data_IF_511699899992
#
_entry.id   IF_511699899992
#
_cell.length_a   1.000
_cell.length_b   1.000
_cell.length_c   1.000
_cell.angle_alpha   90.00
_cell.angle_beta   90.00
_cell.angle_gamma   90.00
#
_symmetry.space_group_name_H-M   'P 1'
#
loop_
_entity.id
_entity.type
_entity.pdbx_description
1 polymer ?
#
# COMPACT_ATOMS: atom_id res chain seq x y z
N UNK A 1 -28.24 4.47 -10.95
CA UNK A 1 -26.95 5.40 -10.57
C UNK A 1 -27.04 6.85 -11.47
N UNK A 2 -26.39 7.60 -10.68
CA UNK A 2 -25.88 8.69 -11.98
C UNK A 2 -24.97 9.40 -10.59
N UNK A 3 -24.04 10.20 -11.61
CA UNK A 3 -23.35 10.98 -10.73
C UNK A 3 -23.73 12.96 -10.77
N UNK A 4 -23.53 13.15 -9.53
CA UNK A 4 -23.77 14.75 -9.52
C UNK A 4 -22.57 15.47 -8.70
N UNK A 5 -22.26 16.67 -9.56
CA UNK A 5 -21.16 17.71 -8.96
C UNK A 5 -21.80 18.95 -8.50
N UNK A 6 -21.31 19.16 -7.24
CA UNK A 6 -21.78 19.99 -6.49
C UNK A 6 -20.06 20.65 -5.78
N UNK A 7 -20.79 21.87 -5.82
CA UNK A 7 -19.71 23.39 -5.45
C UNK A 7 -19.86 24.01 -4.01
N UNK A 8 -18.88 24.38 -3.25
CA UNK A 8 -18.89 25.17 -2.13
C UNK A 8 -17.86 25.63 -1.97
N UNK A 9 -17.79 26.87 -0.92
CA UNK A 9 -16.25 27.32 -0.58
C UNK A 9 -15.80 26.87 0.76
N UNK A 10 -14.82 26.83 0.75
CA UNK A 10 -14.04 26.10 1.16
C UNK A 10 -14.38 26.58 2.82
N UNK A 11 -14.56 25.43 3.84
CA UNK A 11 -14.96 25.56 5.09
C UNK A 11 -16.49 25.61 5.22
N UNK A 12 -16.86 25.40 4.15
CA UNK A 12 -18.71 25.61 4.02
C UNK A 12 -19.08 23.74 3.69
N UNK A 13 -19.82 23.18 4.66
CA UNK A 13 -20.51 22.19 4.09
C UNK A 13 -21.99 21.73 2.96
N UNK A 14 -22.12 21.14 2.31
CA UNK A 14 -23.20 21.28 1.32
C UNK A 14 -24.12 20.16 2.48
N UNK A 15 -25.04 21.02 2.21
CA UNK A 15 -26.39 19.97 3.50
C UNK A 15 -26.94 19.19 2.51
N UNK A 16 -27.65 18.32 3.52
CA UNK A 16 -28.66 17.23 2.81
C UNK A 16 -29.48 17.49 2.15
N UNK A 17 -30.08 18.50 2.31
CA UNK A 17 -31.53 18.59 1.56
C UNK A 17 -30.80 19.65 0.34
N UNK A 18 -29.59 20.09 -0.26
CA UNK A 18 -29.14 20.90 -1.21
C UNK A 18 -28.21 19.26 -2.17
N UNK A 19 -28.19 18.35 -1.40
CA UNK A 19 -27.76 16.91 -2.10
C UNK A 19 -28.93 16.48 -2.57
N UNK A 20 -29.48 16.15 -1.09
CA UNK A 20 -31.21 15.46 -2.28
C UNK A 20 -31.53 16.29 -3.04
N UNK A 21 -31.73 17.29 -3.43
CA UNK A 21 -31.99 18.15 -4.06
C UNK A 21 -31.49 18.31 -5.31
N UNK A 22 -30.53 18.33 -5.86
CA UNK A 22 -29.47 17.97 -6.51
C UNK A 22 -29.70 16.55 -6.85
N UNK A 23 -29.65 15.38 -6.54
CA UNK A 23 -29.84 14.29 -6.59
C UNK A 23 -31.18 14.11 -7.53
N UNK A 24 -32.18 14.56 -6.64
CA UNK A 24 -33.73 14.37 -7.34
C UNK A 24 -33.43 14.48 -8.54
N UNK A 25 -33.04 15.95 -8.92
CA UNK A 25 -33.29 16.66 -10.21
C UNK A 25 -32.21 15.70 -11.30
N UNK A 26 -31.53 15.25 -11.03
CA UNK A 26 -30.14 13.96 -11.79
C UNK A 26 -30.98 13.04 -11.93
N UNK A 27 -31.40 12.49 -11.06
CA UNK A 27 -32.28 10.92 -11.28
C UNK A 27 -33.81 11.04 -12.18
N UNK A 28 -34.06 12.87 -11.98
CA UNK A 28 -35.25 12.67 -12.34
C UNK A 28 -36.76 12.09 -11.43
N UNK A 29 -36.48 12.04 -10.04
CA UNK A 29 -37.82 11.72 -9.63
C UNK A 29 -37.50 12.30 -8.44
N UNK A 30 -38.39 12.29 -7.58
CA UNK A 30 -39.24 12.92 -6.52
C UNK A 30 -38.21 12.82 -5.14
N UNK A 31 -38.42 13.62 -4.01
CA UNK A 31 -37.09 14.00 -2.91
C UNK A 31 -37.67 12.67 -2.24
N UNK A 32 -38.33 12.04 -2.66
CA UNK A 32 -38.61 10.82 -1.34
C UNK A 32 -38.25 9.36 -2.23
N UNK A 33 -37.84 9.88 -3.48
CA UNK A 33 -37.36 8.36 -3.72
C UNK A 33 -35.93 8.42 -4.39
N UNK A 34 -35.53 9.82 -3.78
CA UNK A 34 -33.54 9.69 -3.70
C UNK A 34 -33.25 8.68 -2.60
N UNK A 35 -32.60 7.59 -2.89
CA UNK A 35 -31.87 6.63 -2.07
C UNK A 35 -30.16 7.44 -1.83
N UNK A 36 -29.32 6.74 -1.62
CA UNK A 36 -28.29 6.74 -1.38
C UNK A 36 -26.86 7.81 -1.89
N UNK A 37 -26.59 8.70 -1.21
CA UNK A 37 -25.34 9.92 -1.92
C UNK A 37 -24.25 9.49 -0.84
N UNK A 38 -23.38 9.64 -2.45
CA UNK A 38 -21.59 9.05 -1.48
C UNK A 38 -20.85 9.61 -2.04
N UNK A 39 -19.93 10.72 -1.78
CA UNK A 39 -19.08 11.48 -2.19
C UNK A 39 -17.99 10.65 -2.13
N UNK A 40 -17.54 10.51 -4.14
CA UNK A 40 -17.12 9.82 -4.44
C UNK A 40 -15.09 10.24 -5.10
N UNK A 41 -15.67 11.67 -4.98
CA UNK A 41 -14.25 12.58 -5.03
C UNK A 41 -14.74 14.47 -4.94
N UNK A 42 -13.35 14.37 -4.23
CA UNK A 42 -13.19 15.74 -3.83
C UNK A 42 -11.96 16.57 -4.13
N UNK A 43 -12.06 17.26 -5.11
CA UNK A 43 -11.10 18.66 -5.28
C UNK A 43 -11.51 19.83 -5.26
N UNK A 44 -10.32 20.79 -4.86
CA UNK A 44 -9.72 21.99 -4.96
C UNK A 44 -9.72 22.79 -6.29
N UNK A 45 -10.20 23.90 -6.40
CA UNK A 45 -10.63 24.73 -7.73
C UNK A 45 -10.40 26.06 -6.92
N UNK A 46 -8.85 26.83 -7.01
CA UNK A 46 -8.51 27.62 -7.30
C UNK A 46 -7.86 28.79 -8.16
N UNK A 47 -8.60 28.36 -9.13
CA UNK A 47 -8.54 29.52 -10.70
C UNK A 47 -8.99 30.82 -10.15
N UNK A 48 -10.10 30.97 -9.68
CA UNK A 48 -10.71 32.29 -8.67
C UNK A 48 -10.98 31.88 -7.83
N UNK A 49 -12.33 32.36 -6.71
CA UNK A 49 -12.22 31.88 -5.24
C UNK A 49 -11.61 30.79 -5.46
N UNK A 50 -11.50 30.29 -3.92
CA UNK A 50 -11.27 28.55 -3.85
C UNK A 50 -12.23 28.09 -3.05
N UNK A 51 -12.68 26.72 -3.98
CA UNK A 51 -14.20 26.42 -4.03
C UNK A 51 -13.59 24.65 -3.96
N UNK A 52 -14.26 24.25 -3.42
CA UNK A 52 -14.70 22.74 -3.44
C UNK A 52 -15.28 22.10 -4.58
N UNK A 53 -14.93 21.64 -5.50
CA UNK A 53 -15.86 20.33 -6.08
C UNK A 53 -15.66 18.74 -6.14
N UNK A 54 -17.02 18.81 -4.70
CA UNK A 54 -17.64 18.06 -4.56
C UNK A 54 -18.28 16.97 -5.18
N UNK A 55 -17.93 15.71 -6.10
CA UNK A 55 -18.71 14.58 -6.94
C UNK A 55 -19.19 13.55 -5.78
N UNK A 56 -20.69 13.54 -6.23
CA UNK A 56 -21.46 12.43 -5.60
C UNK A 56 -21.94 11.48 -6.47
N UNK A 57 -21.63 10.07 -6.15
CA UNK A 57 -22.86 9.02 -6.78
C UNK A 57 -23.91 8.91 -5.66
N UNK A 58 -24.99 8.95 -6.89
CA UNK A 58 -26.93 9.08 -6.16
C UNK A 58 -27.49 7.83 -7.05
N UNK A 59 -28.36 7.16 -6.14
CA UNK A 59 -29.06 6.13 -6.39
C UNK A 59 -30.30 6.58 -6.08
N UNK A 60 -31.54 6.00 -6.53
CA UNK A 60 -33.07 5.73 -5.96
C UNK A 60 -33.37 4.80 -4.96
N UNK A 61 -34.11 5.30 -4.28
CA UNK A 61 -34.29 4.18 -3.18
C UNK A 61 -34.51 2.82 -3.57
N UNK A 62 -35.04 2.45 -4.42
CA UNK A 62 -34.58 1.22 -5.18
C UNK A 62 -33.51 0.83 -5.47
N UNK A 63 -32.61 1.26 -5.17
CA UNK A 63 -30.89 0.80 -5.64
C UNK A 63 -30.16 0.57 -4.82
N UNK A 64 -29.26 0.68 -4.76
CA UNK A 64 -28.20 0.23 -3.59
C UNK A 64 -26.48 0.60 -4.43
N UNK A 65 -25.97 1.78 -3.39
CA UNK A 65 -24.60 1.97 -4.18
C UNK A 65 -23.47 0.59 -3.52
N UNK A 66 -22.62 0.45 -4.52
CA UNK A 66 -21.76 -0.83 -4.14
C UNK A 66 -20.78 -0.56 -3.55
N UNK A 67 -20.63 -0.87 -2.68
CA UNK A 67 -19.47 -0.99 -1.26
C UNK A 67 -18.25 -1.45 -1.50
N UNK A 68 -17.14 -1.10 -0.98
CA UNK A 68 -15.92 -2.06 -1.28
C UNK A 68 -15.87 -3.05 -0.35
N UNK A 69 -15.71 -4.71 -0.87
CA UNK A 69 -15.53 -5.49 -0.19
C UNK A 69 -14.59 -5.26 0.29
N UNK A 70 -14.51 -5.33 1.88
CA UNK A 70 -12.95 -5.90 2.32
C UNK A 70 -12.91 -7.16 2.22
N UNK A 71 -11.56 -7.41 1.96
CA UNK A 71 -10.92 -8.92 1.95
C UNK A 71 -10.70 -9.67 2.96
N UNK A 72 -11.24 -10.77 3.59
CA UNK A 72 -10.72 -11.70 4.14
C UNK A 72 -9.27 -12.21 3.73
N UNK A 73 -8.89 -12.39 5.24
CA UNK A 73 -7.42 -12.63 5.18
C UNK A 73 -7.54 -14.80 5.92
N UNK A 74 -6.60 -14.99 5.71
CA UNK A 74 -6.52 -16.75 6.05
C UNK A 74 -5.21 -16.66 7.04
N UNK A 75 -5.91 -17.98 8.07
CA UNK A 75 -4.51 -18.36 8.79
C UNK A 75 -3.63 -19.46 8.22
N UNK A 76 -2.84 -18.91 8.06
CA UNK A 76 -1.99 -19.60 6.63
C UNK A 76 -0.62 -19.99 7.42
N UNK A 77 -0.35 -20.43 8.95
CA UNK A 77 0.91 -21.01 9.80
C UNK A 77 1.02 -21.99 9.10
N UNK A 78 0.41 -23.09 8.41
CA UNK A 78 0.81 -24.48 8.53
C UNK A 78 0.63 -24.68 6.61
N UNK A 79 0.58 -22.97 6.02
CA UNK A 79 0.30 -23.38 4.42
C UNK A 79 1.91 -23.05 3.88
N UNK A 80 1.87 -23.42 2.65
CA UNK A 80 3.10 -23.27 1.89
C UNK A 80 3.12 -21.88 1.43
N UNK A 81 4.71 -22.08 2.06
CA UNK A 81 5.77 -20.75 1.96
C UNK A 81 5.97 -19.78 0.57
N UNK A 82 5.18 -19.22 0.83
CA UNK A 82 6.16 -17.87 -0.69
C UNK A 82 6.43 -16.91 -0.51
N UNK A 83 8.25 -16.91 -0.21
CA UNK A 83 9.16 -15.92 -0.28
C UNK A 83 8.99 -14.47 -0.82
N UNK A 84 9.40 -13.47 -0.13
CA UNK A 84 8.62 -11.83 -0.19
C UNK A 84 9.91 -11.40 -0.29
N UNK A 85 11.04 -10.84 -1.25
CA UNK A 85 11.86 -10.69 -0.72
C UNK A 85 11.65 -8.52 -0.49
N UNK A 86 11.78 -8.22 0.31
CA UNK A 86 11.53 -6.89 0.62
C UNK A 86 10.24 -6.59 1.36
N UNK A 87 10.01 -5.60 2.15
CA UNK A 87 9.65 -5.29 3.06
C UNK A 87 8.73 -3.65 2.37
N UNK A 88 8.68 -3.24 1.20
CA UNK A 88 8.38 -1.92 0.66
C UNK A 88 6.71 -2.53 0.55
N UNK A 89 6.33 -1.35 -0.26
CA UNK A 89 4.91 -1.05 -0.45
C UNK A 89 4.19 -2.45 -1.26
N UNK A 90 5.26 -2.67 -2.68
CA UNK A 90 5.37 -3.70 -3.39
C UNK A 90 4.96 -5.22 -2.74
N UNK A 91 6.25 -5.32 -1.60
CA UNK A 91 6.12 -6.78 -0.46
C UNK A 91 4.97 -6.90 0.20
N UNK A 92 4.82 -5.91 0.89
CA UNK A 92 3.56 -5.89 1.77
C UNK A 92 2.12 -5.78 1.34
N UNK A 93 1.53 -5.19 -0.32
CA UNK A 93 0.93 -6.20 -1.37
C UNK A 93 0.75 -7.34 -1.49
N UNK A 94 1.85 -7.60 -1.87
CA UNK A 94 2.09 -9.14 -2.16
C UNK A 94 1.86 -10.06 -1.09
N UNK A 95 2.22 -9.86 0.48
CA UNK A 95 2.10 -10.86 1.25
C UNK A 95 0.23 -10.30 1.85
N UNK A 96 -0.24 -9.61 1.52
CA UNK A 96 -1.34 -9.15 2.26
C UNK A 96 -2.27 -10.72 1.08
N UNK A 97 -2.11 -9.88 0.38
CA UNK A 97 -2.32 -11.14 -1.36
C UNK A 97 -2.35 -12.47 -1.38
N UNK A 98 -0.85 -12.53 -0.60
CA UNK A 98 -0.73 -14.25 -0.08
C UNK A 98 -2.09 -14.79 0.46
N UNK A 99 -1.89 -13.68 1.74
CA UNK A 99 -3.38 -13.90 2.71
C UNK A 99 -4.46 -14.75 2.51
N UNK A 100 -5.19 -13.70 0.71
CA UNK A 100 -6.09 -14.01 0.70
C UNK A 100 -5.94 -15.20 0.06
N UNK A 101 -5.14 -15.69 -0.62
CA UNK A 101 -4.74 -16.71 -0.78
C UNK A 101 -4.52 -17.95 -0.07
N UNK A 102 -4.58 -18.03 0.88
CA UNK A 102 -4.37 -18.72 1.79
C UNK A 102 -3.00 -19.57 1.76
N UNK A 103 -1.94 -18.64 1.51
CA UNK A 103 -0.21 -18.83 1.15
C UNK A 103 0.40 -17.99 2.01
N UNK A 104 1.30 -18.63 2.55
CA UNK A 104 2.04 -17.89 3.87
C UNK A 104 2.96 -17.12 3.64
N UNK A 105 2.75 -16.17 3.40
CA UNK A 105 4.46 -14.99 3.02
C UNK A 105 5.32 -15.04 3.84
N UNK A 106 6.75 -15.13 3.82
CA UNK A 106 7.61 -14.98 4.40
C UNK A 106 8.46 -14.09 4.05
N UNK A 107 8.35 -13.03 4.52
CA UNK A 107 9.25 -11.47 4.28
C UNK A 107 10.67 -11.70 4.73
N UNK A 108 11.50 -11.37 3.60
CA UNK A 108 12.89 -11.02 3.88
C UNK A 108 13.13 -9.56 3.65
N UNK A 109 13.36 -8.96 4.82
CA UNK A 109 13.89 -7.43 4.49
C UNK A 109 15.08 -7.14 5.14
N UNK A 110 16.00 -6.35 4.24
CA UNK A 110 17.67 -6.45 4.51
C UNK A 110 17.76 -5.07 5.90
N UNK A 111 16.78 -4.21 5.65
CA UNK A 111 16.43 -3.17 6.89
C UNK A 111 15.78 -3.25 7.97
N UNK A 112 15.64 -2.66 8.87
CA UNK A 112 15.19 -2.52 9.85
C UNK A 112 13.40 -2.68 9.77
N UNK A 113 12.83 -2.82 11.18
CA UNK A 113 11.40 -2.42 11.38
C UNK A 113 11.42 -0.93 11.18
N UNK A 114 10.12 -0.13 11.37
CA UNK A 114 9.78 1.26 10.84
C UNK A 114 10.31 1.86 11.96
N UNK A 115 10.05 1.55 13.25
CA UNK A 115 10.40 2.26 14.50
C UNK A 115 12.15 2.28 14.55
N UNK A 116 12.83 0.94 14.58
CA UNK A 116 14.47 1.29 14.53
C UNK A 116 14.92 1.84 13.56
N UNK A 117 14.35 1.80 11.79
CA UNK A 117 14.57 2.46 10.96
C UNK A 117 14.99 3.82 11.57
N UNK A 118 13.57 4.68 11.83
CA UNK A 118 13.47 6.10 12.06
C UNK A 118 14.96 6.42 12.35
N UNK A 119 15.39 5.79 13.63
CA UNK A 119 17.12 6.41 14.21
C UNK A 119 17.89 6.25 13.25
N UNK A 120 18.05 5.34 12.40
CA UNK A 120 19.18 5.20 11.48
C UNK A 120 19.16 6.14 10.18
N UNK A 121 17.62 6.67 9.98
CA UNK A 121 17.12 7.91 8.99
C UNK A 121 17.64 9.10 9.60
N UNK A 122 17.24 9.38 10.89
CA UNK A 122 17.87 10.38 11.89
C UNK A 122 19.35 10.62 11.96
N UNK A 123 20.08 9.77 12.45
CA UNK A 123 21.24 9.58 12.14
C UNK A 123 21.96 10.11 11.03
N UNK A 124 21.08 9.55 9.76
CA UNK A 124 21.74 10.21 8.31
C UNK A 124 21.64 11.66 8.33
N UNK A 125 20.19 11.89 8.32
CA UNK A 125 19.96 13.24 8.57
C UNK A 125 21.31 14.56 9.15
N UNK A 126 21.05 14.13 11.03
CA UNK A 126 21.79 14.73 11.66
C UNK A 126 23.38 14.57 10.92
N UNK A 127 23.87 13.64 11.15
CA UNK A 127 24.95 13.43 11.15
C UNK A 127 25.79 12.92 9.96
N UNK A 128 25.38 12.46 8.70
CA UNK A 128 25.56 12.00 7.66
C UNK A 128 26.03 10.33 7.83
N UNK A 129 25.93 10.16 9.06
CA UNK A 129 26.21 8.70 9.14
C UNK A 129 25.17 7.38 8.47
N UNK A 130 25.74 6.73 7.10
CA UNK A 130 24.77 5.81 6.24
C UNK A 130 25.28 4.78 7.19
N UNK A 131 23.64 3.99 7.15
CA UNK A 131 23.55 2.70 7.29
C UNK A 131 23.12 2.06 6.07
N UNK A 132 24.27 1.18 5.42
CA UNK A 132 23.62 0.70 3.94
C UNK A 132 22.29 -0.08 3.89
N UNK A 133 22.36 -1.06 4.82
CA UNK A 133 20.86 -1.67 5.06
C UNK A 133 20.12 -1.57 5.31
N UNK A 134 19.81 0.15 5.98
CA UNK A 134 19.06 0.64 6.80
C UNK A 134 18.63 1.74 6.79
N UNK A 135 17.96 2.79 5.51
CA UNK A 135 18.36 4.17 5.54
C UNK A 135 17.06 4.82 4.48
N UNK A 136 17.12 5.74 4.05
CA UNK A 136 15.85 6.35 3.22
C UNK A 136 15.41 5.51 1.95
N UNK A 137 15.93 4.62 1.63
CA UNK A 137 15.68 3.88 0.35
C UNK A 137 15.56 2.16 0.83
N UNK A 138 16.10 1.52 2.03
CA UNK A 138 15.77 -0.14 2.34
C UNK A 138 15.62 0.34 4.48
N UNK A 139 14.95 -0.76 4.25
CA UNK A 139 14.01 -0.81 5.52
C UNK A 139 12.69 -0.81 5.38
N UNK A 140 11.78 -1.65 6.52
CA UNK A 140 9.84 -1.24 6.72
C UNK A 140 9.27 -0.32 5.98
N UNK A 141 8.20 -0.27 5.06
CA UNK A 141 7.75 0.51 4.10
C UNK A 141 8.21 1.10 3.01
N UNK A 142 9.74 0.84 3.17
CA UNK A 142 10.47 1.19 1.96
C UNK A 142 10.30 2.87 2.25
N UNK A 143 11.11 3.21 0.14
CA UNK A 143 11.31 4.74 0.17
C UNK A 143 10.36 5.48 0.49
N UNK A 144 9.05 5.58 0.80
CA UNK A 144 7.88 6.20 0.91
C UNK A 144 7.73 6.71 2.33
N UNK A 145 8.14 5.50 3.44
CA UNK A 145 7.79 5.30 4.66
C UNK A 145 7.73 6.78 5.75
N UNK A 146 9.06 7.26 5.38
CA UNK A 146 9.11 8.65 5.95
C UNK A 146 8.99 10.08 5.52
N UNK A 147 7.93 10.11 4.36
CA UNK A 147 7.59 10.76 2.97
C UNK A 147 6.39 11.36 3.70
N UNK A 148 5.57 12.15 3.02
CA UNK A 148 4.16 13.10 3.21
C UNK A 148 3.42 11.76 2.67
N UNK A 149 4.03 10.82 1.49
CA UNK A 149 2.77 9.32 1.51
C UNK A 149 1.76 9.75 0.21
N UNK A 150 2.49 10.65 -0.55
CA UNK A 150 1.76 10.94 -1.48
C UNK A 150 1.08 9.60 -2.19
N UNK A 151 -0.54 9.72 -2.65
CA UNK A 151 -0.82 8.09 -3.26
C UNK A 151 -1.37 8.65 -4.84
N UNK A 152 -1.23 9.88 -5.22
CA UNK A 152 -1.48 9.89 -6.20
C UNK A 152 -1.01 9.24 -7.23
N UNK A 153 -1.36 8.96 -8.65
CA UNK A 153 -0.89 7.73 -9.80
C UNK A 153 -1.83 8.58 -10.86
N UNK A 154 -1.33 8.67 -11.99
CA UNK A 154 -2.06 8.67 -13.18
C UNK A 154 -2.17 6.87 -13.80
N UNK A 155 -1.70 5.99 -13.11
CA UNK A 155 -1.83 4.81 -13.73
C UNK A 155 -3.36 4.11 -13.44
N UNK A 156 -4.50 4.42 -14.38
CA UNK A 156 -5.74 3.65 -14.34
C UNK A 156 -5.81 2.19 -15.10
N UNK A 157 -5.45 1.91 -15.84
CA UNK A 157 -4.95 1.07 -16.55
C UNK A 157 -4.80 -1.05 -16.13
N UNK A 158 -4.20 -0.58 -14.76
CA UNK A 158 -3.55 -1.53 -14.51
C UNK A 158 -3.93 -1.84 -12.92
N UNK A 159 -5.35 -2.42 -12.48
CA UNK A 159 -5.29 -2.66 -11.28
C UNK A 159 -6.34 -2.04 -11.04
N UNK A 160 -6.85 -1.98 -9.86
CA UNK A 160 -8.27 -0.74 -8.93
C UNK A 160 -7.21 -0.34 -7.97
N UNK A 161 -6.99 0.97 -7.89
CA UNK A 161 -6.55 1.79 -7.20
C UNK A 161 -7.23 1.47 -5.62
N UNK A 162 -8.66 1.74 -5.69
CA UNK A 162 -9.66 1.73 -4.49
C UNK A 162 -9.43 0.50 -4.15
N UNK A 163 -8.66 -0.57 -4.17
CA UNK A 163 -8.47 -1.69 -3.37
C UNK A 163 -7.27 -1.25 -2.45
N UNK A 164 -6.21 -0.73 -2.96
CA UNK A 164 -5.06 -0.04 -2.33
C UNK A 164 -5.05 0.70 -1.39
N UNK A 165 -6.44 2.20 -1.52
CA UNK A 165 -6.60 2.91 -0.52
C UNK A 165 -7.79 2.48 0.41
N UNK A 166 -8.70 1.31 0.30
CA UNK A 166 -9.42 0.86 1.64
C UNK A 166 -8.50 0.06 2.10
N UNK A 167 -7.44 -0.58 1.65
CA UNK A 167 -6.17 -1.31 2.44
C UNK A 167 -5.57 -0.27 3.41
N UNK A 168 -5.28 0.83 2.80
CA UNK A 168 -4.25 2.02 3.64
C UNK A 168 -5.29 2.62 4.71
N UNK A 169 -6.81 2.53 4.49
CA UNK A 169 -7.98 2.61 5.33
C UNK A 169 -8.06 1.91 6.69
N UNK A 170 -8.07 0.65 6.07
CA UNK A 170 -8.00 -0.45 7.30
C UNK A 170 -7.08 -0.36 8.00
N UNK A 171 -6.39 -0.31 7.76
CA UNK A 171 -4.88 -0.04 8.64
C UNK A 171 -4.53 1.19 8.87
N UNK A 172 -4.99 2.06 9.15
CA UNK A 172 -5.33 3.63 9.99
C UNK A 172 -5.07 4.68 9.42
N UNK A 173 -5.03 4.90 7.86
CA UNK A 173 -4.86 6.00 7.16
C UNK A 173 -6.13 6.67 7.39
N UNK A 174 -6.42 8.10 7.25
CA UNK A 174 -7.85 8.91 7.35
C UNK A 174 -8.67 8.34 5.68
N UNK A 175 -10.14 7.97 6.55
CA UNK A 175 -11.11 7.70 5.19
C UNK A 175 -11.16 8.99 4.15
N UNK A 176 -10.55 10.20 4.12
CA UNK A 176 -10.48 10.93 3.12
C UNK A 176 -9.88 10.68 1.70
N UNK A 177 -8.71 9.92 2.23
CA UNK A 177 -7.36 9.72 0.77
C UNK A 177 -8.56 8.99 0.13
N UNK A 178 -10.14 8.64 0.62
CA UNK A 178 -10.70 7.93 -0.72
C UNK A 178 -11.47 8.79 -1.83
N UNK A 179 -11.85 10.04 -0.89
CA UNK A 179 -12.65 10.56 -1.87
C UNK A 179 -11.33 11.89 -2.36
N UNK A 180 -10.21 12.42 -1.55
CA UNK A 180 -9.35 13.17 -2.45
C UNK A 180 -8.94 12.96 -3.65
N UNK A 181 -9.37 14.55 -4.14
CA UNK A 181 -7.89 13.70 -5.45
C UNK A 181 -6.87 13.91 -5.77
N UNK A 182 -6.15 14.41 -4.53
CA UNK A 182 -4.71 13.97 -4.30
C UNK A 182 -4.47 13.56 -3.34
N UNK A 183 -4.67 12.45 -2.45
CA UNK A 183 -4.71 11.61 -1.57
C UNK A 183 -3.69 11.36 -0.95
N UNK A 184 -3.30 12.05 0.40
CA UNK A 184 -1.70 11.93 0.87
C UNK A 184 -2.36 10.82 2.57
N UNK A 185 -1.14 10.50 2.75
CA UNK A 185 -1.23 9.45 4.57
C UNK A 185 -0.87 10.74 5.21
N UNK A 186 -0.01 10.82 5.13
CA UNK A 186 0.90 11.67 6.33
C UNK A 186 2.23 11.20 6.97
N UNK A 187 3.13 11.83 6.82
CA UNK A 187 4.55 11.32 8.00
C UNK A 187 4.38 11.02 8.98
N UNK A 188 3.52 11.16 9.91
CA UNK A 188 3.27 10.84 10.95
C UNK A 188 2.15 9.61 10.96
N UNK A 189 1.40 9.05 10.29
CA UNK A 189 0.30 8.21 10.10
C UNK A 189 1.11 7.50 9.13
N UNK A 190 1.73 6.98 7.86
CA UNK A 190 2.33 6.43 7.15
C UNK A 190 3.13 5.28 8.03
N UNK A 191 4.14 5.39 8.97
CA UNK A 191 4.61 4.24 9.89
C UNK A 191 3.58 3.50 10.74
N UNK A 192 2.50 3.84 11.48
CA UNK A 192 1.67 2.97 12.02
C UNK A 192 0.67 2.40 11.05
N UNK A 193 0.58 2.90 9.96
CA UNK A 193 0.02 2.11 8.71
C UNK A 193 0.86 0.83 8.38
N UNK A 194 2.17 1.19 8.20
CA UNK A 194 3.17 0.06 7.99
C UNK A 194 2.80 -1.10 8.91
N UNK A 195 3.24 -0.38 9.86
CA UNK A 195 3.05 -1.36 11.36
C UNK A 195 1.73 -2.18 11.65
N UNK A 196 0.70 -1.76 10.95
CA UNK A 196 -0.64 -2.12 11.23
C UNK A 196 -0.82 -3.45 10.40
N UNK A 197 -0.33 -3.33 9.01
CA UNK A 197 0.08 -4.08 7.79
C UNK A 197 0.53 -5.52 8.87
N UNK A 198 2.21 -4.91 8.90
CA UNK A 198 2.47 -6.28 9.08
C UNK A 198 2.28 -6.73 10.48
N UNK A 199 1.73 -6.28 11.24
CA UNK A 199 1.14 -7.29 12.64
C UNK A 199 -0.12 -8.08 12.20
N UNK A 200 -1.04 -7.54 10.93
CA UNK A 200 -1.97 -8.14 10.83
C UNK A 200 -1.37 -9.52 9.73
N UNK A 201 -0.55 -9.14 9.10
CA UNK A 201 0.41 -10.45 8.25
C UNK A 201 0.81 -11.55 9.50
N UNK A 202 1.48 -11.18 10.47
CA UNK A 202 2.20 -12.01 11.14
C UNK A 202 1.04 -12.68 11.81
N UNK A 203 0.07 -12.06 12.55
CA UNK A 203 -1.03 -12.60 13.32
C UNK A 203 -1.89 -13.76 12.74
N UNK A 204 -1.91 -13.46 11.24
CA UNK A 204 -2.22 -14.67 9.95
C UNK A 204 -1.34 -15.94 9.98
N UNK A 205 -0.15 -15.51 10.56
CA UNK A 205 1.20 -17.12 10.20
C UNK A 205 1.59 -16.63 10.00
N UNK A 206 1.60 -15.44 9.11
CA UNK A 206 2.98 -14.86 8.09
C UNK A 206 4.40 -14.34 8.70
N UNK A 207 5.28 -14.16 7.89
CA UNK A 207 6.64 -14.24 8.48
C UNK A 207 7.20 -12.75 8.33
N UNK A 208 7.99 -12.35 9.13
CA UNK A 208 8.98 -10.76 8.78
C UNK A 208 10.33 -11.37 9.24
N UNK A 209 11.35 -11.23 8.66
CA UNK A 209 12.61 -11.42 8.84
C UNK A 209 13.41 -9.91 8.60
N UNK A 210 13.73 -9.40 9.24
CA UNK A 210 14.39 -8.10 9.31
C UNK A 210 16.04 -8.09 9.48
N UNK A 211 16.49 -7.13 9.13
CA UNK A 211 18.33 -7.15 9.27
C UNK A 211 18.57 -8.54 8.16
N UNK A 212 18.39 -8.90 7.24
CA UNK A 212 18.07 -9.92 6.50
C UNK A 212 18.42 -9.43 4.92
N UNK A 213 20.02 -9.61 4.98
CA UNK A 213 20.03 -8.83 3.30
C UNK A 213 20.70 -10.27 1.95
N UNK A 214 19.63 -10.57 1.37
CA UNK A 214 19.57 -11.69 0.61
C UNK A 214 20.92 -10.99 -0.14
N UNK A 215 22.14 -12.47 -0.22
CA UNK A 215 23.23 -12.09 -0.91
C UNK A 215 23.49 -13.31 -2.11
N UNK A 216 22.27 -14.72 -2.09
CA UNK A 216 22.15 -15.68 -2.80
C UNK A 216 21.11 -16.14 -3.28
N UNK A 217 20.68 -16.45 -4.35
CA UNK A 217 19.04 -17.09 -4.75
C UNK A 217 19.57 -18.31 -5.60
N UNK A 218 19.30 -19.26 -5.68
CA UNK A 218 19.56 -20.66 -6.40
C UNK A 218 18.50 -21.37 -6.29
N UNK A 219 18.21 -22.46 -7.63
CA UNK A 219 17.61 -23.66 -7.16
C UNK A 219 17.38 -24.53 -6.29
N UNK A 220 16.28 -25.03 -5.44
CA UNK A 220 16.19 -25.64 -4.69
C UNK A 220 16.22 -27.09 -4.80
N UNK A 221 16.41 -27.99 -4.29
CA UNK A 221 16.56 -29.53 -4.85
C UNK A 221 14.97 -30.16 -5.35
N UNK A 222 14.01 -29.39 -4.80
CA UNK A 222 12.27 -29.62 -4.87
C UNK A 222 12.08 -28.85 -6.07
N UNK A 223 12.58 -28.13 -6.83
CA UNK A 223 12.21 -27.32 -8.01
C UNK A 223 11.50 -25.72 -7.42
N UNK A 224 11.85 -25.72 -6.21
CA UNK A 224 11.68 -24.42 -5.68
C UNK A 224 13.49 -23.22 -5.71
N UNK A 225 13.20 -22.73 -5.13
CA UNK A 225 14.70 -21.77 -4.66
C UNK A 225 14.89 -21.71 -3.25
N UNK A 226 16.26 -21.79 -3.46
CA UNK A 226 16.89 -21.03 -1.83
C UNK A 226 17.48 -19.85 -2.04
N UNK A 227 17.17 -19.17 -1.14
CA UNK A 227 17.32 -17.81 -0.71
C UNK A 227 18.50 -17.78 0.48
N UNK A 228 19.58 -17.11 0.16
CA UNK A 228 20.44 -17.20 1.11
C UNK A 228 20.66 -15.54 1.62
N UNK A 229 20.89 -15.42 2.78
CA UNK A 229 20.50 -13.93 3.74
C UNK A 229 21.82 -13.69 4.21
N UNK A 230 22.32 -12.52 4.51
CA UNK A 230 23.38 -12.44 5.65
C UNK A 230 23.29 -11.44 6.33
N UNK A 231 22.55 -11.76 8.19
CA UNK A 231 21.85 -10.73 8.95
C UNK A 231 22.99 -9.73 9.08
N UNK A 232 23.03 -8.66 9.81
CA UNK A 232 23.85 -7.65 10.65
C UNK A 232 24.82 -8.32 11.63
N UNK A 233 24.50 -9.02 12.14
CA UNK A 233 25.60 -9.76 12.83
C UNK A 233 26.47 -10.54 12.34
N UNK A 234 26.57 -10.72 10.75
CA UNK A 234 26.90 -11.24 9.77
C UNK A 234 26.88 -12.94 10.00
N UNK A 235 25.53 -13.30 10.56
CA UNK A 235 25.02 -14.91 10.34
C UNK A 235 24.55 -14.49 9.16
N UNK A 236 25.20 -15.96 8.42
CA UNK A 236 23.95 -16.99 7.23
C UNK A 236 22.80 -17.58 7.24
N UNK A 237 22.02 -17.24 7.07
CA UNK A 237 20.63 -17.78 6.91
C UNK A 237 19.97 -18.58 5.75
N UNK A 238 18.86 -19.28 4.98
CA UNK A 238 18.84 -19.86 4.15
C UNK A 238 17.33 -20.69 4.13
N UNK A 239 16.81 -19.72 3.38
CA UNK A 239 14.87 -19.81 3.36
C UNK A 239 15.11 -20.42 2.13
N UNK A 240 14.14 -21.20 2.36
CA UNK A 240 13.88 -22.59 1.27
C UNK A 240 11.89 -22.51 0.22
N UNK A 241 11.76 -22.26 -0.81
CA UNK A 241 10.18 -22.29 -0.88
C UNK A 241 10.13 -21.93 -2.17
N UNK A 242 9.50 -22.69 -2.70
CA UNK A 242 8.59 -23.19 -4.08
C UNK A 242 8.92 -22.09 -4.85
N UNK A 243 8.35 -20.76 -4.69
CA UNK A 243 7.82 -19.39 -5.75
C UNK A 243 8.63 -18.17 -4.42
N UNK A 244 8.84 -17.44 -5.18
CA UNK A 244 10.07 -16.50 -4.27
C UNK A 244 8.87 -14.79 -5.48
N UNK A 245 8.69 -14.09 -4.37
CA UNK A 245 8.34 -12.80 -5.04
C UNK A 245 9.53 -11.91 -4.89
N UNK A 246 10.21 -10.92 -6.14
CA UNK A 246 10.91 -10.00 -5.81
C UNK A 246 10.33 -8.44 -5.95
N UNK A 247 10.51 -8.09 -4.35
CA UNK A 247 9.96 -6.75 -4.06
C UNK A 247 11.37 -6.01 -3.53
N UNK A 248 12.10 -5.85 -4.04
CA UNK A 248 13.41 -5.29 -3.45
C UNK A 248 13.38 -3.92 -3.99
N UNK A 249 13.13 -3.57 -4.78
CA UNK A 249 12.95 -1.86 -5.40
C UNK A 249 14.07 -1.66 -5.95
N UNK A 250 14.20 -0.34 -6.79
CA UNK A 250 15.42 -0.41 -7.55
C UNK A 250 16.60 0.38 -7.19
N UNK A 251 16.31 0.37 -5.73
CA UNK A 251 17.59 1.17 -5.04
C UNK A 251 18.63 -0.09 -4.71
N UNK A 252 18.09 -1.36 -4.86
CA UNK A 252 18.84 -2.29 -4.80
C UNK A 252 19.87 -3.37 -5.60
N UNK A 253 20.90 -1.90 -5.88
CA UNK A 253 21.70 -2.74 -6.71
C UNK A 253 22.51 -3.85 -6.83
N UNK A 254 22.91 -4.79 -5.50
CA UNK A 254 23.40 -5.90 -5.35
C UNK A 254 22.42 -7.01 -5.90
N UNK A 255 21.29 -7.02 -5.72
CA UNK A 255 20.38 -7.75 -6.52
C UNK A 255 20.17 -7.64 -7.97
N UNK A 256 20.58 -7.01 -8.68
CA UNK A 256 20.92 -6.69 -10.32
C UNK A 256 22.35 -7.13 -10.71
N UNK A 257 22.94 -6.59 -9.70
CA UNK A 257 24.70 -7.34 -10.17
C UNK A 257 24.90 -9.11 -10.04
N UNK A 258 24.01 -9.44 -8.63
CA UNK A 258 23.54 -11.07 -8.15
C UNK A 258 22.87 -11.51 -9.96
N UNK A 259 21.84 -10.98 -10.54
CA UNK A 259 21.62 -11.43 -11.76
C UNK A 259 22.13 -11.35 -12.44
N UNK A 260 23.10 -10.47 -12.67
CA UNK A 260 24.18 -10.46 -13.47
C UNK A 260 25.09 -11.31 -13.44
N UNK A 261 25.35 -11.69 -12.08
CA UNK A 261 26.18 -12.81 -12.24
C UNK A 261 25.68 -14.38 -12.19
N UNK A 262 24.51 -14.40 -12.23
CA UNK A 262 23.53 -15.53 -12.32
C UNK A 262 23.64 -15.77 -13.43
N UNK A 263 23.90 -14.60 -13.98
CA UNK A 263 23.67 -14.28 -16.25
C UNK A 263 21.58 -14.69 -16.23
N UNK A 264 20.87 -14.42 -15.56
CA UNK A 264 19.31 -14.04 -15.65
C UNK A 264 19.62 -12.81 -16.52
N UNK A 265 18.70 -13.39 -17.18
CA UNK A 265 18.09 -12.24 -18.65
C UNK A 265 17.35 -10.80 -17.85
N UNK A 266 18.17 -9.52 -17.40
CA UNK A 266 17.85 -8.65 -17.73
C UNK A 266 18.11 -7.64 -18.95
N UNK A 267 16.71 -6.96 -18.56
CA UNK A 267 16.30 -6.18 -20.25
C UNK A 267 16.40 -4.28 -19.43
N UNK A 268 16.92 -3.42 -19.84
CA UNK A 268 16.84 -2.11 -19.75
C UNK A 268 15.52 -1.39 -19.89
N UNK A 269 14.69 -1.05 -19.36
CA UNK A 269 13.21 -0.25 -19.28
C UNK A 269 13.22 1.03 -19.58
#
# INVERSE_FOLDING_TARGET
MKEVELTCKVGREISEDELRSAAAKALGVGLKAVGECRLVRRSVDARGDVIYRLRYQVCTAAEHLEGYAIPEYHDVRDAEPVIVAGAGPAGMFAALHLLMRGLKPVIIERGKNVHARKFDVARLSDKGVLNPDSNYCFGEGGAGTFSDGKLFTRSSKRGDIREVLHQFVRFGASESILTDAHPHIGSDRLPIVVENIRKCIVEHGGEYHFDSRITDISPGPDGGYDVVTLGGDGSATTYSARNIILATGHSARDIYELFNRKRWALEAK
#
